data_IF_851037737408
#
_entry.id   IF_851037737408
#
_cell.length_a   1.000
_cell.length_b   1.000
_cell.length_c   1.000
_cell.angle_alpha   90.00
_cell.angle_beta   90.00
_cell.angle_gamma   90.00
#
_symmetry.space_group_name_H-M   'P 1'
#
loop_
_entity.id
_entity.type
_entity.pdbx_description
1 polymer ?
#
# COMPACT_ATOMS: atom_id res chain seq x y z
N UNK A 1 44.38 24.96 -90.44
CA UNK A 1 44.14 25.26 -89.18
C UNK A 1 43.11 24.91 -88.04
N UNK A 2 43.40 23.87 -87.20
CA UNK A 2 42.56 23.50 -86.45
C UNK A 2 43.13 23.16 -85.19
N UNK A 3 42.99 23.85 -84.04
CA UNK A 3 43.66 23.81 -82.98
C UNK A 3 42.25 23.32 -81.81
N UNK A 4 42.55 22.05 -81.81
CA UNK A 4 41.74 21.57 -81.22
C UNK A 4 42.52 21.58 -79.30
N UNK A 5 41.62 22.79 -78.42
CA UNK A 5 42.13 22.69 -77.00
C UNK A 5 41.95 21.78 -76.27
N UNK A 6 42.96 20.89 -75.86
CA UNK A 6 42.70 19.23 -74.99
C UNK A 6 42.74 19.91 -73.82
N UNK A 7 41.32 20.25 -72.69
CA UNK A 7 41.25 20.85 -71.45
C UNK A 7 41.88 19.94 -70.51
N UNK A 8 43.02 19.25 -70.24
CA UNK A 8 43.77 18.47 -69.22
C UNK A 8 42.38 17.89 -68.28
N UNK A 9 42.01 17.64 -67.99
CA UNK A 9 41.10 16.73 -66.70
C UNK A 9 41.90 16.42 -65.36
N UNK A 10 42.99 17.16 -64.40
CA UNK A 10 43.83 15.97 -63.74
C UNK A 10 42.81 14.85 -63.23
N UNK A 11 43.26 14.00 -63.82
CA UNK A 11 42.71 12.19 -62.90
C UNK A 11 43.03 12.18 -61.88
N UNK A 12 41.79 12.61 -61.13
CA UNK A 12 42.07 12.06 -59.59
C UNK A 12 42.06 10.91 -59.38
N UNK A 13 42.74 9.84 -59.34
CA UNK A 13 43.11 8.67 -58.69
C UNK A 13 42.10 8.33 -57.65
N UNK A 14 40.87 7.90 -58.71
CA UNK A 14 39.83 7.24 -57.76
C UNK A 14 39.82 6.30 -56.89
N UNK A 15 40.84 5.19 -57.07
CA UNK A 15 40.90 4.48 -56.44
C UNK A 15 42.25 4.17 -56.31
N UNK A 16 42.66 4.27 -55.25
CA UNK A 16 44.45 3.83 -54.40
C UNK A 16 44.29 2.62 -53.30
N UNK A 17 44.86 1.52 -53.96
CA UNK A 17 44.91 0.15 -53.48
C UNK A 17 45.80 0.00 -52.13
N UNK A 18 46.34 1.52 -51.39
CA UNK A 18 47.31 1.22 -50.78
C UNK A 18 46.71 1.18 -49.32
N UNK A 19 47.18 0.27 -48.48
CA UNK A 19 47.07 0.46 -47.08
C UNK A 19 46.44 1.44 -46.35
N UNK A 20 46.64 2.50 -46.63
CA UNK A 20 45.94 4.31 -45.76
C UNK A 20 45.80 4.53 -47.37
N UNK A 21 44.00 4.82 -47.39
CA UNK A 21 43.29 5.33 -48.73
C UNK A 21 42.73 7.01 -48.16
N UNK A 22 43.35 8.25 -48.73
CA UNK A 22 42.71 9.48 -48.23
C UNK A 22 41.76 10.50 -49.42
N UNK A 23 41.01 10.44 -49.58
CA UNK A 23 40.08 10.74 -50.34
C UNK A 23 38.69 11.13 -50.06
N UNK A 24 38.10 12.00 -50.80
CA UNK A 24 36.36 12.38 -50.11
C UNK A 24 35.52 10.91 -50.19
N UNK A 25 35.77 9.72 -51.29
CA UNK A 25 35.28 8.21 -50.93
C UNK A 25 36.52 7.99 -51.06
N UNK A 26 36.74 6.92 -50.08
CA UNK A 26 37.72 5.75 -49.55
C UNK A 26 37.76 5.15 -48.83
N UNK A 27 38.04 3.62 -50.04
CA UNK A 27 37.63 2.19 -49.58
C UNK A 27 39.65 1.82 -49.63
N UNK A 28 39.75 1.21 -48.06
CA UNK A 28 41.06 0.41 -47.87
C UNK A 28 41.01 -0.15 -46.29
N UNK A 29 42.16 -1.15 -46.04
CA UNK A 29 42.16 -0.90 -44.84
C UNK A 29 42.27 -0.23 -43.48
N UNK A 30 43.05 1.08 -44.19
CA UNK A 30 43.13 2.24 -43.30
C UNK A 30 42.34 3.22 -44.49
N UNK A 31 41.49 3.93 -43.77
CA UNK A 31 40.32 4.95 -44.90
C UNK A 31 39.97 5.99 -44.21
N UNK A 32 40.63 7.65 -44.69
CA UNK A 32 40.11 8.37 -44.22
C UNK A 32 39.28 9.19 -45.06
N UNK A 33 38.18 10.16 -45.28
CA UNK A 33 37.52 10.63 -45.91
C UNK A 33 36.25 11.10 -45.52
N UNK A 34 35.48 11.50 -46.58
CA UNK A 34 34.08 12.35 -46.88
C UNK A 34 32.96 10.87 -46.12
N UNK A 35 33.14 9.96 -47.20
CA UNK A 35 32.85 8.46 -47.26
C UNK A 35 34.43 7.35 -47.04
N UNK A 36 33.88 6.57 -46.15
CA UNK A 36 34.93 5.95 -45.64
C UNK A 36 34.82 4.51 -45.23
N UNK A 37 35.38 3.77 -46.13
CA UNK A 37 35.04 1.99 -45.90
C UNK A 37 36.68 1.24 -45.20
N UNK A 38 36.72 0.64 -44.16
CA UNK A 38 37.71 0.30 -43.97
C UNK A 38 37.71 -0.64 -42.80
N UNK A 39 38.73 -1.43 -42.51
CA UNK A 39 38.95 -2.43 -40.96
C UNK A 39 38.91 -0.73 -39.95
N UNK A 40 39.79 -0.01 -40.56
CA UNK A 40 40.02 1.40 -39.70
C UNK A 40 39.36 2.35 -40.54
N UNK A 41 38.20 3.21 -40.09
CA UNK A 41 37.59 4.05 -41.27
C UNK A 41 37.14 4.84 -40.50
N UNK A 42 37.90 6.55 -40.76
CA UNK A 42 37.93 8.16 -40.26
C UNK A 42 36.75 9.08 -41.13
N UNK A 43 35.85 9.02 -41.10
CA UNK A 43 34.89 10.19 -41.99
C UNK A 43 33.75 10.95 -41.34
N UNK A 44 33.21 11.54 -42.30
CA UNK A 44 31.75 12.07 -42.19
C UNK A 44 30.49 11.14 -42.20
N UNK A 45 30.79 10.16 -42.82
CA UNK A 45 30.24 8.49 -42.73
C UNK A 45 31.30 7.11 -42.80
N UNK A 46 31.41 6.49 -41.88
CA UNK A 46 32.70 5.55 -41.84
C UNK A 46 32.16 4.20 -41.71
N UNK A 47 32.01 3.60 -42.53
CA UNK A 47 32.26 1.43 -42.03
C UNK A 47 32.87 1.24 -41.69
N UNK A 48 33.57 0.10 -40.78
CA UNK A 48 34.40 -0.35 -40.36
C UNK A 48 34.46 -1.59 -39.03
N UNK A 49 35.54 -2.02 -38.70
CA UNK A 49 35.91 -2.75 -37.83
C UNK A 49 35.68 -1.61 -36.13
N UNK A 50 36.60 -0.75 -36.53
CA UNK A 50 36.53 0.83 -36.00
C UNK A 50 36.44 2.02 -36.85
N UNK A 51 35.50 2.25 -36.23
CA UNK A 51 34.76 3.72 -37.03
C UNK A 51 34.34 4.81 -36.34
N UNK A 52 34.89 5.78 -36.95
CA UNK A 52 35.04 6.93 -36.05
C UNK A 52 35.00 8.69 -37.29
N UNK A 53 33.61 9.04 -36.88
CA UNK A 53 32.56 10.08 -37.75
C UNK A 53 31.57 10.80 -36.84
N UNK A 54 30.62 11.23 -38.10
CA UNK A 54 28.98 11.70 -37.32
C UNK A 54 28.53 10.37 -37.85
N UNK A 55 28.65 9.77 -38.54
CA UNK A 55 28.04 8.04 -39.19
C UNK A 55 28.52 7.17 -38.88
N UNK A 56 28.18 6.61 -38.45
CA UNK A 56 29.41 5.11 -37.94
C UNK A 56 28.77 3.74 -37.79
N UNK A 57 29.39 3.18 -38.35
CA UNK A 57 28.76 1.36 -38.78
C UNK A 57 29.81 0.89 -38.07
N UNK A 58 30.05 -0.19 -37.20
CA UNK A 58 31.08 -0.60 -36.99
C UNK A 58 31.61 -1.37 -35.60
N UNK A 59 32.48 -2.29 -35.55
CA UNK A 59 32.33 -3.09 -34.28
C UNK A 59 32.73 -2.63 -32.84
N UNK A 60 33.63 -1.38 -33.06
CA UNK A 60 33.53 -0.22 -32.10
C UNK A 60 33.47 1.04 -32.95
N UNK A 61 32.31 1.94 -32.43
CA UNK A 61 32.04 2.97 -33.20
C UNK A 61 32.22 4.42 -32.14
N UNK A 62 32.78 5.70 -32.68
CA UNK A 62 33.13 6.59 -31.59
C UNK A 62 32.59 7.60 -32.93
N UNK A 63 31.36 8.66 -32.32
CA UNK A 63 31.09 9.47 -32.97
C UNK A 63 29.26 9.75 -32.25
N UNK A 64 28.89 10.74 -33.31
CA UNK A 64 27.37 11.88 -33.10
C UNK A 64 26.49 10.52 -33.11
N UNK A 65 26.41 9.31 -34.52
CA UNK A 65 24.93 8.20 -35.18
C UNK A 65 26.35 7.10 -34.83
N UNK A 66 26.35 6.54 -34.00
CA UNK A 66 26.95 4.82 -34.31
C UNK A 66 26.05 3.72 -33.97
N UNK A 67 26.21 2.65 -35.02
CA UNK A 67 25.75 1.26 -35.31
C UNK A 67 26.83 0.34 -34.68
N UNK A 68 26.41 -0.46 -34.19
CA UNK A 68 27.44 -1.17 -33.34
C UNK A 68 27.75 -2.28 -32.21
N UNK A 69 28.74 -3.00 -32.06
CA UNK A 69 28.87 -3.93 -31.01
C UNK A 69 28.60 -2.94 -29.72
N UNK A 70 30.06 -1.90 -29.81
CA UNK A 70 30.50 -1.45 -28.79
C UNK A 70 30.35 0.56 -29.18
N UNK A 71 29.43 1.12 -28.86
CA UNK A 71 29.14 2.36 -29.48
C UNK A 71 29.65 3.73 -28.58
N UNK A 72 29.83 4.50 -28.68
CA UNK A 72 30.21 5.70 -27.73
C UNK A 72 29.62 7.17 -28.47
N UNK A 73 28.96 7.73 -28.47
CA UNK A 73 28.84 8.89 -28.82
C UNK A 73 27.13 9.49 -28.26
N UNK A 74 26.39 10.79 -29.26
CA UNK A 74 25.41 10.98 -28.61
C UNK A 74 24.31 9.84 -29.17
N UNK A 75 24.04 9.49 -29.84
CA UNK A 75 23.26 8.40 -30.73
C UNK A 75 23.78 6.89 -30.75
N UNK A 76 23.45 6.13 -29.87
CA UNK A 76 24.11 4.64 -30.21
C UNK A 76 23.16 3.39 -30.38
N UNK A 77 23.31 2.66 -31.15
CA UNK A 77 22.20 1.35 -31.65
C UNK A 77 23.68 -0.11 -31.29
N UNK A 78 23.50 -0.76 -30.48
CA UNK A 78 24.29 -2.01 -30.51
C UNK A 78 24.09 -2.46 -28.76
N UNK A 79 25.16 -3.43 -28.42
CA UNK A 79 25.29 -4.35 -27.67
C UNK A 79 25.50 -4.09 -26.80
N UNK A 80 26.71 -2.80 -26.29
CA UNK A 80 26.62 -1.85 -25.58
C UNK A 80 27.01 -0.58 -25.98
N UNK A 81 26.15 0.15 -25.70
CA UNK A 81 26.16 1.64 -25.81
C UNK A 81 26.23 2.68 -24.68
N UNK A 82 27.06 3.83 -24.97
CA UNK A 82 27.06 5.13 -23.70
C UNK A 82 27.38 6.69 -24.51
N UNK A 83 25.91 7.27 -24.22
CA UNK A 83 25.81 8.09 -24.99
C UNK A 83 24.62 8.92 -24.14
N UNK A 84 23.88 9.96 -24.84
CA UNK A 84 23.01 10.51 -24.92
C UNK A 84 21.27 9.93 -25.00
N UNK A 85 21.40 8.87 -26.62
CA UNK A 85 20.45 7.90 -26.44
C UNK A 85 20.95 7.00 -26.96
N UNK A 86 20.45 5.84 -26.11
CA UNK A 86 21.68 4.44 -26.19
C UNK A 86 20.22 3.10 -26.35
N UNK A 87 20.24 2.35 -27.53
CA UNK A 87 19.43 1.37 -27.61
C UNK A 87 20.50 0.30 -27.82
N UNK A 88 20.29 -0.58 -26.95
CA UNK A 88 21.17 -2.01 -26.51
C UNK A 88 20.62 -3.25 -25.43
N UNK A 89 21.57 -3.98 -25.25
CA UNK A 89 21.55 -4.97 -24.35
C UNK A 89 22.59 -4.14 -22.96
N UNK A 90 23.44 -3.49 -22.88
CA UNK A 90 23.86 -2.29 -22.11
C UNK A 90 23.83 -0.88 -22.37
N UNK A 91 23.08 -0.46 -21.97
CA UNK A 91 23.09 1.16 -22.09
C UNK A 91 23.32 2.42 -21.33
N UNK A 92 24.08 2.95 -21.06
CA UNK A 92 24.34 3.86 -20.37
C UNK A 92 24.16 5.22 -20.87
N UNK A 93 23.96 6.21 -20.30
CA UNK A 93 23.04 8.00 -20.74
C UNK A 93 22.19 8.23 -20.11
N UNK A 94 21.57 8.99 -20.82
CA UNK A 94 20.42 10.16 -20.46
C UNK A 94 19.08 9.65 -20.74
N UNK A 95 18.95 8.98 -21.53
CA UNK A 95 17.79 8.55 -22.20
C UNK A 95 18.53 6.69 -23.36
N UNK A 96 17.68 5.73 -22.20
CA UNK A 96 18.14 4.16 -22.17
C UNK A 96 17.19 3.75 -22.96
N UNK A 97 17.33 2.24 -23.58
CA UNK A 97 16.39 1.13 -24.17
C UNK A 97 17.16 0.29 -24.28
N UNK A 98 16.84 -0.73 -23.11
CA UNK A 98 18.26 -1.81 -23.16
C UNK A 98 17.69 -3.13 -22.49
N UNK A 99 18.44 -4.07 -22.19
CA UNK A 99 18.08 -5.15 -20.87
C UNK A 99 18.88 -4.32 -19.85
N UNK A 100 19.74 -4.27 -19.81
CA UNK A 100 20.53 -3.26 -18.83
C UNK A 100 20.54 -1.83 -18.86
N UNK A 101 19.56 -0.73 -18.16
CA UNK A 101 19.87 0.46 -18.78
C UNK A 101 20.44 1.31 -17.27
N UNK A 102 21.47 2.18 -17.58
CA UNK A 102 21.54 3.11 -16.33
C UNK A 102 21.81 4.70 -16.91
N UNK A 103 20.79 5.64 -16.20
CA UNK A 103 20.60 6.90 -16.42
C UNK A 103 19.62 7.61 -15.81
N UNK A 104 19.37 9.05 -16.89
CA UNK A 104 18.28 9.80 -16.43
C UNK A 104 17.03 8.67 -16.52
N UNK A 105 16.89 8.32 -18.09
CA UNK A 105 15.23 8.14 -18.47
C UNK A 105 15.66 6.18 -18.94
N UNK A 106 15.19 5.38 -18.15
CA UNK A 106 15.58 4.20 -18.27
C UNK A 106 14.30 3.32 -19.19
N UNK A 107 14.42 2.76 -19.89
CA UNK A 107 13.49 1.18 -20.22
C UNK A 107 13.96 0.27 -20.60
N UNK A 108 13.67 -0.76 -19.87
CA UNK A 108 14.22 -2.31 -20.20
C UNK A 108 13.85 -3.00 -18.91
N UNK A 109 14.73 -4.61 -19.00
CA UNK A 109 14.66 -5.52 -18.24
C UNK A 109 15.30 -5.00 -16.58
N UNK A 110 16.28 -4.33 -16.41
CA UNK A 110 16.99 -4.16 -15.32
C UNK A 110 17.09 -2.40 -15.15
N UNK A 111 16.30 -1.40 -14.90
CA UNK A 111 16.80 -0.17 -15.12
C UNK A 111 17.19 0.57 -13.65
N UNK A 112 17.94 1.41 -14.14
CA UNK A 112 18.94 1.89 -12.58
C UNK A 112 18.50 3.85 -12.99
N UNK A 113 17.76 4.54 -12.19
CA UNK A 113 18.00 6.03 -12.75
C UNK A 113 17.15 6.83 -11.87
N UNK A 114 16.19 8.15 -12.38
CA UNK A 114 15.65 9.11 -11.84
C UNK A 114 14.42 8.63 -12.70
N UNK A 115 14.06 8.34 -13.75
CA UNK A 115 13.21 7.51 -13.86
C UNK A 115 12.81 6.27 -14.91
N UNK A 116 12.60 5.36 -14.83
CA UNK A 116 12.70 3.84 -14.85
C UNK A 116 11.08 3.14 -15.26
N UNK A 117 11.44 2.25 -16.14
CA UNK A 117 10.35 1.58 -16.64
C UNK A 117 10.98 0.27 -16.74
N UNK A 118 10.23 -0.84 -16.18
CA UNK A 118 10.92 -2.35 -16.45
C UNK A 118 10.55 -3.42 -15.90
N UNK A 119 11.20 -4.82 -16.03
CA UNK A 119 11.06 -5.91 -15.04
C UNK A 119 11.23 -5.06 -13.34
N UNK A 120 12.58 -4.90 -13.38
CA UNK A 120 13.20 -4.47 -12.10
C UNK A 120 13.74 -2.63 -12.20
N UNK A 121 13.17 -2.13 -11.39
CA UNK A 121 13.18 -0.72 -11.68
C UNK A 121 13.76 0.22 -10.56
N UNK A 122 14.74 0.72 -10.59
CA UNK A 122 15.34 1.43 -9.10
C UNK A 122 15.79 2.92 -9.74
N UNK A 123 14.77 3.83 -8.71
CA UNK A 123 15.18 5.44 -9.13
C UNK A 123 14.13 6.03 -8.25
N UNK A 124 14.34 7.71 -8.23
CA UNK A 124 13.12 8.00 -8.11
C UNK A 124 11.40 7.89 -8.44
N UNK A 125 11.80 7.79 -9.82
CA UNK A 125 10.49 7.20 -10.14
C UNK A 125 10.55 5.72 -11.15
N UNK A 126 9.38 4.89 -10.31
CA UNK A 126 10.28 3.39 -11.09
C UNK A 126 8.99 3.08 -11.33
N UNK A 127 8.80 2.37 -12.13
CA UNK A 127 7.45 1.44 -12.55
C UNK A 127 7.72 0.05 -13.31
N UNK A 128 7.56 -1.20 -12.70
CA UNK A 128 7.95 -2.45 -13.15
C UNK A 128 7.37 -3.26 -12.16
N UNK A 129 7.75 -4.31 -12.41
CA UNK A 129 6.97 -6.11 -11.58
C UNK A 129 7.80 -5.71 -10.32
N UNK A 130 8.85 -5.14 -10.26
CA UNK A 130 9.92 -5.14 -8.80
C UNK A 130 10.50 -3.60 -8.99
N UNK A 131 9.32 -3.41 -8.05
CA UNK A 131 9.60 -1.07 -8.02
C UNK A 131 10.14 -0.95 -6.86
N UNK A 132 11.64 -0.61 -7.06
CA UNK A 132 11.97 0.66 -5.61
C UNK A 132 12.40 1.95 -5.68
N UNK A 133 11.29 3.12 -5.20
CA UNK A 133 11.59 4.33 -5.38
C UNK A 133 10.99 5.38 -4.62
N UNK A 134 11.55 6.84 -4.77
CA UNK A 134 10.37 7.66 -4.09
C UNK A 134 9.26 7.72 -4.50
N UNK A 135 8.45 7.05 -5.98
CA UNK A 135 7.19 6.93 -6.46
C UNK A 135 7.43 5.46 -6.60
N UNK A 136 6.62 4.26 -6.81
CA UNK A 136 7.04 3.45 -7.28
C UNK A 136 5.49 2.40 -7.22
N UNK A 137 5.34 2.43 -8.87
CA UNK A 137 4.21 1.26 -8.96
C UNK A 137 4.81 -0.31 -9.66
N UNK A 138 4.13 -1.17 -9.48
CA UNK A 138 4.28 -2.50 -9.38
C UNK A 138 3.69 -3.43 -8.82
N UNK A 139 4.61 -4.51 -8.81
CA UNK A 139 3.60 -5.82 -8.04
C UNK A 139 4.41 -6.33 -7.08
N UNK A 140 5.46 -5.71 -6.76
CA UNK A 140 6.45 -5.39 -5.56
C UNK A 140 6.69 -4.12 -5.45
N UNK A 141 6.17 -3.18 -4.71
CA UNK A 141 6.72 -1.75 -4.64
C UNK A 141 7.18 -1.29 -3.88
N UNK A 142 8.67 -0.40 -3.75
CA UNK A 142 9.31 -0.02 -2.02
C UNK A 142 9.06 1.48 -2.30
N UNK A 143 8.69 2.21 -1.52
CA UNK A 143 8.88 3.64 -1.51
C UNK A 143 7.96 4.50 -1.32
N UNK A 144 8.26 6.04 -1.13
CA UNK A 144 7.34 6.97 -0.03
C UNK A 144 5.81 6.45 -0.62
N UNK A 145 5.67 6.71 -1.68
CA UNK A 145 4.46 6.81 -2.73
C UNK A 145 4.52 5.07 -3.36
N UNK A 146 3.65 4.01 -2.81
CA UNK A 146 3.48 2.91 -3.86
C UNK A 146 2.31 2.03 -4.16
N UNK A 147 1.94 2.33 -5.05
CA UNK A 147 0.88 1.49 -5.62
C UNK A 147 1.68 -0.11 -6.18
N UNK A 148 0.47 -1.13 -5.74
CA UNK A 148 0.82 -2.52 -6.43
C UNK A 148 0.22 -3.61 -5.56
N UNK A 149 0.92 -4.97 -5.64
CA UNK A 149 0.31 -5.96 -5.13
C UNK A 149 0.73 -5.75 -3.59
N UNK A 150 1.81 -6.01 -3.70
CA UNK A 150 2.64 -5.79 -2.12
C UNK A 150 3.90 -4.49 -1.81
N UNK A 151 3.13 -3.77 -1.14
CA UNK A 151 3.55 -2.46 -1.08
C UNK A 151 4.11 -2.08 0.16
N UNK A 152 5.40 -1.51 0.22
CA UNK A 152 6.09 -1.51 1.90
C UNK A 152 6.49 0.40 1.33
N UNK A 153 5.99 1.30 2.62
CA UNK A 153 6.28 2.62 2.34
C UNK A 153 5.80 3.59 3.10
N UNK A 154 5.48 4.87 3.01
CA UNK A 154 4.54 5.91 3.43
C UNK A 154 3.72 6.14 3.33
N UNK A 155 3.22 6.14 1.88
CA UNK A 155 1.39 6.24 1.74
C UNK A 155 1.68 4.83 0.78
N UNK A 156 0.90 3.99 0.67
CA UNK A 156 0.48 2.19 -0.14
C UNK A 156 -0.86 2.21 -0.19
N UNK A 157 -0.99 2.01 -1.28
CA UNK A 157 -2.31 1.33 -2.16
C UNK A 157 -2.24 0.03 -2.65
N UNK A 158 -2.50 -0.89 -2.59
CA UNK A 158 -2.41 -2.60 -3.29
C UNK A 158 -3.39 -3.57 -2.34
N UNK A 159 -3.33 -4.69 -2.60
CA UNK A 159 -3.13 -6.30 -1.80
C UNK A 159 -2.75 -6.29 -0.47
N UNK A 160 -1.92 -5.95 0.08
CA UNK A 160 -0.72 -5.72 1.26
C UNK A 160 -0.24 -4.92 0.71
N UNK A 161 -0.64 -4.04 2.32
CA UNK A 161 0.26 -2.31 1.96
C UNK A 161 0.50 -2.50 3.55
N UNK A 162 2.45 -2.23 3.62
CA UNK A 162 2.59 -1.99 4.95
C UNK A 162 3.14 -0.53 4.96
N UNK A 163 2.88 0.28 5.91
CA UNK A 163 3.30 1.78 6.00
C UNK A 163 2.73 2.67 7.19
N UNK A 164 2.96 3.93 6.69
CA UNK A 164 2.08 5.31 8.00
C UNK A 164 0.45 5.36 7.49
N UNK A 165 0.53 5.58 6.28
CA UNK A 165 -1.53 5.05 5.37
C UNK A 165 -0.79 3.74 4.46
N UNK A 166 -1.94 2.91 5.00
CA UNK A 166 -2.30 2.04 4.10
C UNK A 166 -3.56 1.69 3.65
N UNK A 167 -3.62 1.78 2.33
CA UNK A 167 -4.89 1.36 2.00
C UNK A 167 -4.84 0.01 1.10
N UNK A 168 -6.17 -1.26 0.93
CA UNK A 168 -5.87 -2.57 0.79
C UNK A 168 -6.36 -3.70 1.54
N UNK A 169 -6.75 -4.76 0.87
CA UNK A 169 -7.42 -6.00 1.46
C UNK A 169 -6.80 -6.20 2.58
N UNK A 170 -5.72 -6.18 2.86
CA UNK A 170 -4.54 -6.51 4.03
C UNK A 170 -3.84 -5.11 4.54
N UNK A 171 -3.99 -3.96 5.43
CA UNK A 171 -3.29 -3.22 5.45
C UNK A 171 -3.03 -3.16 6.80
N UNK A 172 -1.57 -2.75 6.85
CA UNK A 172 -0.86 -2.61 8.08
C UNK A 172 -0.19 -0.96 8.42
N UNK A 173 -0.12 -0.23 9.54
CA UNK A 173 0.14 1.36 9.42
C UNK A 173 -0.67 1.89 10.73
N UNK A 174 0.21 3.07 10.73
CA UNK A 174 -0.74 4.27 11.25
C UNK A 174 -2.35 4.44 11.12
N UNK A 175 -2.40 4.58 10.05
CA UNK A 175 -3.89 4.47 9.40
C UNK A 175 -4.20 3.39 8.27
N UNK A 176 -4.93 2.79 8.60
CA UNK A 176 -4.97 1.30 7.98
C UNK A 176 -6.50 1.39 7.44
N UNK A 177 -6.17 1.31 5.97
CA UNK A 177 -7.94 1.29 6.02
C UNK A 177 -8.03 -0.44 4.65
N UNK A 178 -9.56 -0.81 4.59
CA UNK A 178 -9.31 -2.53 4.11
C UNK A 178 -10.25 -3.50 4.07
N UNK A 179 -9.91 -4.60 4.03
CA UNK A 179 -10.74 -5.69 4.63
C UNK A 179 -10.44 -5.87 6.25
N UNK A 180 -9.04 -6.23 6.44
CA UNK A 180 -8.36 -6.55 7.15
C UNK A 180 -7.07 -5.51 7.67
N UNK A 181 -7.03 -4.73 8.59
CA UNK A 181 -6.55 -3.98 9.17
C UNK A 181 -5.92 -4.02 10.85
N UNK A 182 -4.58 -3.33 10.84
CA UNK A 182 -3.85 -3.39 11.73
C UNK A 182 -3.24 -1.67 12.11
N UNK A 183 -3.69 -1.21 13.12
CA UNK A 183 -3.03 0.27 13.25
C UNK A 183 -3.55 0.91 14.36
N UNK A 184 -2.83 2.47 14.28
CA UNK A 184 -3.73 2.71 15.34
C UNK A 184 -5.18 3.14 15.13
N UNK A 185 -5.34 3.52 13.98
CA UNK A 185 -6.48 4.29 13.31
C UNK A 185 -6.81 2.78 12.62
N UNK A 186 -8.15 2.33 12.29
CA UNK A 186 -7.88 0.99 11.50
C UNK A 186 -9.87 0.86 11.08
N UNK A 187 -9.96 1.18 9.63
CA UNK A 187 -10.95 1.03 9.00
C UNK A 187 -11.44 -0.18 8.06
N UNK A 188 -12.17 -1.28 8.70
CA UNK A 188 -12.66 -2.31 7.86
C UNK A 188 -13.69 -3.29 8.72
N UNK A 189 -13.45 -4.28 7.69
CA UNK A 189 -13.85 -5.94 7.80
C UNK A 189 -13.85 -6.15 9.40
N UNK A 190 -12.39 -6.35 9.69
CA UNK A 190 -11.59 -6.58 10.91
C UNK A 190 -10.89 -5.60 11.12
N UNK A 191 -10.57 -5.14 11.93
CA UNK A 191 -9.86 -3.84 12.28
C UNK A 191 -9.26 -4.13 13.84
N UNK A 192 -7.47 -3.95 14.18
CA UNK A 192 -7.38 -4.40 15.31
C UNK A 192 -6.73 -2.55 15.15
N UNK A 193 -6.80 -2.17 16.62
CA UNK A 193 -6.02 -0.72 16.62
C UNK A 193 -6.46 -0.09 17.86
N UNK A 194 -6.27 1.15 18.01
CA UNK A 194 -6.62 1.71 18.95
C UNK A 194 -7.96 2.38 18.64
N UNK A 195 -8.04 2.86 18.05
CA UNK A 195 -9.56 3.31 17.17
C UNK A 195 -9.87 2.54 16.09
N UNK A 196 -10.78 1.47 16.59
CA UNK A 196 -11.12 0.38 15.54
C UNK A 196 -12.80 0.55 14.96
N UNK A 197 -12.79 1.07 13.55
CA UNK A 197 -14.63 0.51 13.37
C UNK A 197 -14.30 -0.18 12.06
N UNK A 198 -15.77 -0.95 11.91
CA UNK A 198 -15.76 -2.14 11.58
C UNK A 198 -17.04 -2.98 11.75
N UNK A 199 -16.87 -4.22 11.00
CA UNK A 199 -17.77 -4.97 11.53
C UNK A 199 -16.86 -5.91 12.86
N UNK A 200 -15.56 -6.51 12.56
CA UNK A 200 -15.32 -6.77 14.22
C UNK A 200 -13.96 -6.39 14.32
N UNK A 201 -13.64 -5.62 15.33
CA UNK A 201 -13.30 -4.72 16.18
C UNK A 201 -12.42 -5.15 17.48
N UNK A 202 -11.56 -4.78 17.41
CA UNK A 202 -10.28 -5.47 18.59
C UNK A 202 -10.03 -3.71 18.77
N UNK A 203 -9.62 -3.38 20.11
CA UNK A 203 -9.43 -2.01 20.24
C UNK A 203 -9.83 -1.41 21.93
N UNK A 204 -8.91 -0.39 21.86
CA UNK A 204 -9.24 0.58 22.99
C UNK A 204 -10.45 1.05 22.91
N UNK A 205 -10.84 1.56 21.73
CA UNK A 205 -12.30 2.56 21.05
C UNK A 205 -12.96 1.74 19.92
N UNK A 206 -13.97 1.02 19.62
CA UNK A 206 -14.62 0.13 19.06
C UNK A 206 -16.01 0.96 18.79
N UNK A 207 -16.27 1.10 17.62
CA UNK A 207 -17.47 1.27 16.82
C UNK A 207 -18.18 0.20 15.92
N UNK A 208 -19.14 -0.64 15.79
CA UNK A 208 -18.78 -1.35 14.76
C UNK A 208 -20.21 -2.85 15.28
N UNK A 209 -20.54 -4.15 14.48
CA UNK A 209 -21.14 -5.06 15.33
C UNK A 209 -20.57 -5.79 15.92
N UNK A 210 -19.29 -5.86 16.15
CA UNK A 210 -18.84 -7.05 17.01
C UNK A 210 -17.48 -6.35 17.53
N UNK A 211 -17.94 -6.09 18.77
CA UNK A 211 -16.52 -5.18 19.46
C UNK A 211 -15.99 -5.90 20.84
N UNK A 212 -14.54 -5.85 20.92
CA UNK A 212 -13.78 -6.50 22.17
C UNK A 212 -12.82 -5.30 22.17
N UNK A 213 -12.71 -4.60 23.41
CA UNK A 213 -12.04 -3.38 23.91
C UNK A 213 -12.83 -2.55 25.01
N UNK A 214 -11.76 -1.61 25.65
CA UNK A 214 -12.15 -0.87 26.70
C UNK A 214 -13.35 0.09 26.94
N UNK A 215 -13.76 0.51 25.29
CA UNK A 215 -14.94 1.35 25.00
C UNK A 215 -15.06 0.94 23.86
N UNK A 216 -16.79 0.43 23.78
CA UNK A 216 -17.54 -0.44 22.43
C UNK A 216 -19.07 0.14 22.57
N UNK A 217 -18.80 0.68 21.37
CA UNK A 217 -20.33 0.53 20.52
C UNK A 217 -21.00 -0.24 19.24
N UNK A 218 -21.68 -0.90 19.69
CA UNK A 218 -21.91 -1.91 18.81
C UNK A 218 -23.43 -2.63 19.11
N UNK A 219 -23.50 -3.58 18.57
CA UNK A 219 -24.49 -4.52 18.73
C UNK A 219 -23.84 -5.89 19.70
N UNK A 220 -23.04 -6.44 19.47
CA UNK A 220 -22.48 -6.85 20.29
C UNK A 220 -21.32 -6.31 20.84
N UNK A 221 -20.95 -6.65 22.42
CA UNK A 221 -19.76 -5.78 22.92
C UNK A 221 -19.49 -6.62 24.17
N UNK A 222 -18.01 -6.60 23.97
CA UNK A 222 -17.06 -7.01 25.39
C UNK A 222 -16.04 -6.26 25.72
N UNK A 223 -16.34 -5.47 26.91
CA UNK A 223 -15.31 -4.18 27.32
C UNK A 223 -15.62 -3.74 28.66
N UNK A 224 -14.93 -2.63 28.40
CA UNK A 224 -15.03 -1.97 30.41
C UNK A 224 -16.53 -1.36 30.44
N UNK A 225 -16.57 -0.31 29.27
CA UNK A 225 -17.72 0.58 28.56
C UNK A 225 -18.45 0.02 27.56
N UNK A 226 -19.72 -0.38 27.62
CA UNK A 226 -20.37 -1.34 26.27
C UNK A 226 -21.54 -0.79 26.01
N UNK A 227 -21.87 -0.14 24.99
CA UNK A 227 -23.36 0.39 24.36
C UNK A 227 -23.75 -0.37 23.28
N UNK A 228 -24.38 -0.90 23.36
CA UNK A 228 -25.17 -2.27 22.26
C UNK A 228 -26.44 -2.98 22.66
N UNK A 229 -27.04 -3.73 21.90
CA UNK A 229 -27.89 -5.03 22.05
C UNK A 229 -27.52 -5.69 23.11
N UNK A 230 -26.06 -6.05 23.25
CA UNK A 230 -25.53 -7.02 23.82
C UNK A 230 -24.37 -6.93 24.57
N UNK A 231 -23.95 -6.28 25.77
CA UNK A 231 -22.92 -5.82 26.02
C UNK A 231 -22.89 -6.81 27.79
N UNK A 232 -21.48 -7.20 27.81
CA UNK A 232 -20.57 -7.62 28.53
C UNK A 232 -19.29 -6.68 29.28
N UNK A 233 -19.52 -6.54 30.59
CA UNK A 233 -18.36 -5.29 30.76
C UNK A 233 -18.37 -5.13 32.26
N UNK A 234 -17.92 -3.92 32.21
CA UNK A 234 -18.58 -3.37 33.97
C UNK A 234 -19.22 -2.69 33.79
N UNK A 235 -19.41 -1.63 32.82
CA UNK A 235 -20.87 -0.37 32.69
C UNK A 235 -21.42 -0.56 31.71
N UNK A 236 -22.53 -1.60 31.81
CA UNK A 236 -23.19 -1.43 30.05
C UNK A 236 -24.40 -1.14 29.83
N UNK A 237 -24.85 -0.12 28.88
CA UNK A 237 -25.74 0.17 28.50
C UNK A 237 -26.59 -1.21 26.87
N UNK A 238 -27.48 -1.30 27.18
CA UNK A 238 -28.26 -2.09 26.10
C UNK A 238 -29.60 -2.75 26.31
N UNK A 239 -29.82 -3.43 25.81
CA UNK A 239 -31.07 -4.41 25.67
C UNK A 239 -31.09 -5.51 26.83
N UNK A 240 -29.61 -5.99 26.59
CA UNK A 240 -29.23 -7.18 27.34
C UNK A 240 -27.98 -6.91 27.81
N UNK A 241 -27.95 -6.77 29.25
CA UNK A 241 -26.71 -5.75 29.81
C UNK A 241 -26.35 -7.06 31.09
N UNK A 242 -24.87 -7.65 31.03
CA UNK A 242 -24.11 -8.50 31.78
C UNK A 242 -23.21 -7.63 32.19
N UNK A 243 -22.88 -7.26 33.84
CA UNK A 243 -21.71 -6.45 34.45
C UNK A 243 -21.98 -6.10 35.71
N UNK A 244 -21.40 -5.00 36.50
CA UNK A 244 -21.36 -4.67 37.71
C UNK A 244 -22.44 -3.47 37.72
N UNK A 245 -22.12 -2.51 37.06
CA UNK A 245 -23.69 -1.87 36.64
C UNK A 245 -23.79 -1.75 35.11
N UNK A 246 -25.61 -2.46 34.89
CA UNK A 246 -25.90 -3.24 33.75
C UNK A 246 -27.49 -2.14 33.93
N UNK A 247 -27.44 -1.30 32.66
CA UNK A 247 -28.92 -0.53 32.28
C UNK A 247 -29.40 -1.07 30.88
N UNK A 248 -30.73 -1.56 30.96
CA UNK A 248 -31.25 -2.23 29.55
C UNK A 248 -32.40 -3.12 30.16
N UNK A 249 -33.09 -3.55 29.05
CA UNK A 249 -34.65 -4.24 29.36
C UNK A 249 -34.42 -5.51 30.28
N UNK A 250 -32.78 -6.54 29.95
CA UNK A 250 -32.27 -7.57 30.84
C UNK A 250 -31.16 -7.09 31.00
N UNK A 251 -31.22 -6.55 32.58
CA UNK A 251 -30.30 -6.60 33.11
C UNK A 251 -29.54 -7.30 34.59
N UNK A 252 -28.26 -8.14 34.37
CA UNK A 252 -27.82 -8.65 34.90
C UNK A 252 -26.39 -8.48 35.74
N UNK A 253 -26.66 -7.69 37.20
CA UNK A 253 -25.16 -7.06 37.75
C UNK A 253 -25.21 -6.80 39.29
N UNK A 254 -24.61 -6.15 40.09
CA UNK A 254 -24.59 -6.01 41.15
C UNK A 254 -25.16 -4.55 41.71
N UNK A 255 -25.13 -3.52 40.28
CA UNK A 255 -26.31 -2.46 40.25
C UNK A 255 -27.64 -2.91 38.98
N UNK A 256 -28.53 -2.99 38.70
CA UNK A 256 -29.09 -3.48 37.57
C UNK A 256 -29.91 -2.30 37.68
N UNK A 257 -30.55 -1.72 36.21
CA UNK A 257 -31.72 -0.81 35.69
C UNK A 257 -32.60 -1.22 35.03
N UNK A 258 -33.32 -1.51 35.11
CA UNK A 258 -34.64 -1.57 33.64
C UNK A 258 -35.63 -2.63 33.77
N UNK A 259 -36.10 -3.35 32.62
CA UNK A 259 -37.61 -3.89 32.78
C UNK A 259 -37.44 -5.18 33.96
N UNK A 260 -36.27 -6.08 33.51
CA UNK A 260 -36.21 -7.33 34.15
C UNK A 260 -34.66 -7.56 34.73
N UNK A 261 -34.54 -7.25 36.19
CA UNK A 261 -33.10 -7.20 36.91
C UNK A 261 -32.91 -8.04 37.45
N UNK A 262 -31.41 -8.67 37.71
CA UNK A 262 -31.17 -9.86 38.36
C UNK A 262 -30.11 -8.88 38.76
N UNK A 263 -29.92 -9.16 40.36
CA UNK A 263 -28.50 -8.57 40.75
C UNK A 263 -28.59 -8.33 42.50
N UNK A 264 -27.52 -7.77 43.19
CA UNK A 264 -27.59 -7.00 44.55
C UNK A 264 -28.55 -6.22 44.62
N UNK A 265 -28.25 -4.93 43.91
CA UNK A 265 -29.51 -4.12 43.67
C UNK A 265 -30.03 -3.47 42.55
N UNK A 266 -31.27 -3.76 42.63
CA UNK A 266 -32.34 -3.95 41.81
C UNK A 266 -33.01 -2.98 41.29
N UNK A 267 -33.44 -1.69 40.45
CA UNK A 267 -34.64 -0.75 39.78
C UNK A 267 -35.46 -1.51 38.87
N UNK A 268 -36.53 -1.48 38.97
CA UNK A 268 -37.06 -1.86 37.71
C UNK A 268 -38.60 -2.48 38.09
N UNK A 269 -38.86 -3.42 36.94
CA UNK A 269 -40.48 -3.93 36.34
C UNK A 269 -40.82 -5.24 37.34
N UNK A 270 -39.74 -5.70 37.48
CA UNK A 270 -39.77 -7.04 37.74
C UNK A 270 -38.08 -7.22 38.26
N UNK A 271 -37.92 -7.68 39.65
CA UNK A 271 -36.82 -7.17 40.52
C UNK A 271 -36.54 -9.09 40.87
N UNK A 272 -35.04 -9.50 40.99
CA UNK A 272 -34.88 -10.41 42.00
C UNK A 272 -33.26 -10.37 42.43
N UNK A 273 -32.86 -9.93 43.14
CA UNK A 273 -31.63 -9.44 44.28
C UNK A 273 -32.14 -9.73 45.97
N UNK A 274 -30.73 -8.80 46.13
CA UNK A 274 -30.91 -8.76 47.36
C UNK A 274 -31.66 -7.63 48.25
N UNK A 275 -31.97 -6.16 47.46
CA UNK A 275 -32.41 -5.29 47.40
C UNK A 275 -33.01 -4.86 46.28
N UNK A 276 -34.93 -5.04 46.05
CA UNK A 276 -35.20 -4.48 44.76
C UNK A 276 -36.91 -3.56 44.78
N UNK A 277 -36.55 -2.48 44.25
CA UNK A 277 -37.49 -1.56 43.75
C UNK A 277 -38.45 -1.76 42.34
N UNK A 278 -39.26 -2.16 42.93
CA UNK A 278 -40.37 -2.78 41.79
C UNK A 278 -41.38 -2.23 41.59
N UNK A 279 -42.52 -3.34 40.23
CA UNK A 279 -43.82 -3.47 40.53
C UNK A 279 -43.36 -4.89 40.88
N UNK A 280 -42.86 -6.04 40.77
CA UNK A 280 -42.46 -7.14 40.87
C UNK A 280 -41.19 -6.99 41.88
N UNK A 281 -40.92 -7.38 43.17
CA UNK A 281 -39.68 -7.53 43.56
C UNK A 281 -39.51 -8.82 44.58
N UNK A 282 -38.53 -9.44 43.90
CA UNK A 282 -38.24 -10.75 45.46
C UNK A 282 -36.87 -10.07 46.18
N UNK A 283 -36.67 -11.03 46.83
CA UNK A 283 -35.12 -10.31 47.37
C UNK A 283 -35.29 -10.26 49.06
N UNK A 284 -34.20 -10.28 49.80
CA UNK A 284 -34.07 -10.27 51.07
C UNK A 284 -34.81 -8.44 51.87
N UNK A 285 -34.56 -7.59 50.80
CA UNK A 285 -35.81 -6.61 51.16
C UNK A 285 -36.04 -5.53 50.11
N UNK A 286 -37.65 -5.54 49.84
CA UNK A 286 -38.28 -5.66 48.78
C UNK A 286 -39.68 -4.70 48.72
N UNK A 287 -39.28 -3.79 47.77
CA UNK A 287 -40.41 -2.16 47.53
C UNK A 287 -41.16 -2.70 45.95
N UNK A 288 -42.54 -2.80 46.32
CA UNK A 288 -43.04 -2.54 45.37
C UNK A 288 -44.83 -3.37 45.19
N UNK A 289 -45.58 -3.18 44.24
CA UNK A 289 -46.78 -3.24 44.21
C UNK A 289 -47.20 -4.89 44.71
N UNK A 290 -46.62 -6.06 44.39
CA UNK A 290 -46.26 -7.12 44.91
C UNK A 290 -44.61 -7.71 45.08
N UNK A 291 -44.62 -8.03 46.38
CA UNK A 291 -43.39 -8.04 47.01
C UNK A 291 -42.84 -9.30 47.92
N UNK A 292 -41.56 -10.17 47.53
CA UNK A 292 -41.62 -11.22 48.36
C UNK A 292 -40.39 -10.95 48.97
N UNK A 293 -39.78 -11.18 50.40
CA UNK A 293 -38.98 -11.20 51.20
C UNK A 293 -39.11 -11.52 52.28
N UNK A 294 -37.64 -11.41 53.45
CA UNK A 294 -37.76 -11.25 54.42
C UNK A 294 -38.17 -9.43 55.14
N UNK A 295 -38.21 -8.71 54.28
CA UNK A 295 -39.00 -7.18 54.86
C UNK A 295 -39.31 -6.69 53.34
N UNK A 296 -40.61 -6.69 53.40
CA UNK A 296 -41.47 -6.35 52.15
C UNK A 296 -42.05 -5.13 52.22
N UNK A 297 -42.50 -4.03 51.38
CA UNK A 297 -43.19 -2.80 51.55
C UNK A 297 -43.89 -3.22 50.28
N UNK A 298 -44.94 -2.90 50.70
CA UNK A 298 -45.71 -3.06 48.75
C UNK A 298 -47.60 -3.78 49.45
N UNK A 299 -48.47 -3.53 48.43
CA UNK A 299 -49.73 -3.79 47.92
C UNK A 299 -50.03 -4.78 48.35
N UNK A 300 -49.15 -5.88 48.03
CA UNK A 300 -49.81 -7.25 48.54
C UNK A 300 -47.87 -8.22 48.87
N UNK A 301 -47.71 -9.01 49.90
CA UNK A 301 -46.63 -8.88 50.23
C UNK A 301 -46.76 -10.63 51.11
N UNK A 302 -44.96 -10.86 50.75
CA UNK A 302 -44.85 -12.27 51.15
C UNK A 302 -43.69 -12.34 52.60
N UNK A 303 -43.73 -12.00 53.33
CA UNK A 303 -42.52 -12.05 54.01
C UNK A 303 -42.68 -12.13 55.54
N UNK A 304 -41.47 -11.92 56.45
CA UNK A 304 -41.25 -12.58 58.18
C UNK A 304 -42.04 -10.75 57.78
N UNK A 305 -41.36 -9.93 57.70
CA UNK A 305 -41.97 -8.63 58.35
C UNK A 305 -42.40 -7.67 56.28
N UNK A 306 -43.81 -6.95 57.18
CA UNK A 306 -44.66 -6.05 55.87
C UNK A 306 -45.07 -5.01 56.35
N UNK A 307 -44.87 -3.92 56.00
CA UNK A 307 -45.98 -2.69 56.17
C UNK A 307 -47.20 -2.70 54.84
N UNK A 308 -47.34 -3.80 54.09
CA UNK A 308 -48.13 -3.33 52.69
C UNK A 308 -49.94 -4.01 53.60
N UNK A 309 -50.85 -3.54 52.15
CA UNK A 309 -52.48 -3.37 52.80
C UNK A 309 -52.71 -4.75 53.25
N UNK A 310 -52.24 -5.53 51.90
CA UNK A 310 -52.08 -7.38 52.26
C UNK A 310 -51.27 -8.14 52.58
N UNK A 311 -51.31 -8.97 53.84
CA UNK A 311 -50.09 -9.66 54.20
C UNK A 311 -50.39 -11.12 54.60
N UNK A 312 -49.19 -11.70 54.09
CA UNK A 312 -49.65 -13.17 53.43
C UNK A 312 -48.05 -13.79 54.57
N UNK A 313 -48.53 -14.41 55.82
CA UNK A 313 -47.00 -14.92 56.68
C UNK A 313 -46.25 -16.31 55.65
N UNK A 314 -44.77 -15.71 55.75
CA UNK A 314 -44.03 -16.92 55.00
C UNK A 314 -44.28 -17.94 55.93
N UNK A 315 -43.90 -19.43 55.16
CA UNK A 315 -43.87 -20.75 56.08
C UNK A 315 -42.74 -21.50 56.26
#
# INVERSE_FOLDING_TARGET
MVFTLTTSHPKSTLFSTSALNTGAFSTGAFSTGMLSTGAFSTGMLSTGMLSTGAFNTGMLSTGAFNTGMLSTGAFNTGAFSTGMLSTGMLSTGAFNTGMLSTGAFNTGMLSTGAFNTGMLSTGMLSTGMLSTGAFSTGMLSTGMLSTGAFNTGMLNTGMLSTGMLSTGMLSTGMLSTGAFNTGMLSTGMLSTGMLSTGAFNTGMLNTGAFNTGMLSTGMLNTGMLSTGMLSTGAFNTGMLSTGMLSTGMLSTGMLSTGAFNTGMLNTGAFNTGMLSTGMLSTGAFSTGAFSTGAFSTGMLSTSAFSTGAFNTPAS
#
